data_IF_555593030105
#
_entry.id   IF_555593030105
#
_cell.length_a   1.000
_cell.length_b   1.000
_cell.length_c   1.000
_cell.angle_alpha   90.00
_cell.angle_beta   90.00
_cell.angle_gamma   90.00
#
_symmetry.space_group_name_H-M   'P 1'
#
loop_
_entity.id
_entity.type
_entity.pdbx_description
1 polymer ?
#
# COMPACT_ATOMS: atom_id res chain seq x y z
N UNK A 1 -23.11 1.05 -56.85
CA UNK A 1 -24.49 1.17 -57.74
C UNK A 1 -24.70 -0.26 -57.28
N UNK A 2 -26.33 -0.35 -56.80
CA UNK A 2 -26.98 -1.04 -56.52
C UNK A 2 -26.57 -1.96 -54.93
N UNK A 3 -26.96 -2.44 -53.95
CA UNK A 3 -28.73 -1.77 -53.50
C UNK A 3 -29.17 -3.14 -53.99
N UNK A 4 -29.53 -4.26 -52.79
CA UNK A 4 -30.49 -4.82 -52.11
C UNK A 4 -30.91 -5.68 -51.60
N UNK A 5 -31.26 -6.16 -50.45
CA UNK A 5 -32.57 -5.65 -49.64
C UNK A 5 -32.83 -6.31 -48.30
N UNK A 6 -33.17 -5.61 -46.97
CA UNK A 6 -33.86 -6.15 -46.20
C UNK A 6 -34.23 -7.62 -45.31
N UNK A 7 -34.37 -7.38 -43.81
CA UNK A 7 -34.73 -8.19 -42.98
C UNK A 7 -34.80 -7.80 -41.19
N UNK A 8 -36.26 -7.73 -40.86
CA UNK A 8 -36.56 -7.61 -39.79
C UNK A 8 -36.62 -8.21 -38.40
N UNK A 9 -36.42 -7.85 -37.51
CA UNK A 9 -37.06 -8.34 -36.52
C UNK A 9 -36.39 -8.07 -34.87
N UNK A 10 -36.98 -7.33 -33.50
CA UNK A 10 -37.06 -7.46 -32.55
C UNK A 10 -37.66 -8.63 -31.75
N UNK A 11 -37.72 -8.69 -31.05
CA UNK A 11 -38.54 -9.52 -29.69
C UNK A 11 -37.60 -9.41 -28.06
N UNK A 12 -38.86 -9.13 -27.03
CA UNK A 12 -38.24 -9.45 -25.69
C UNK A 12 -39.23 -10.18 -24.92
N UNK A 13 -38.90 -11.02 -23.56
CA UNK A 13 -39.70 -11.02 -22.65
C UNK A 13 -40.91 -11.30 -22.66
N UNK A 14 -41.58 -12.52 -21.94
CA UNK A 14 -42.58 -13.26 -21.42
C UNK A 14 -42.26 -14.52 -20.10
N UNK A 15 -43.01 -14.03 -19.70
CA UNK A 15 -43.37 -15.32 -18.18
C UNK A 15 -44.16 -16.89 -18.64
N UNK A 16 -43.95 -18.14 -18.31
CA UNK A 16 -45.09 -18.63 -17.95
C UNK A 16 -45.35 -19.32 -16.80
N UNK A 17 -46.74 -19.48 -16.36
CA UNK A 17 -47.23 -19.93 -15.00
C UNK A 17 -48.13 -20.87 -14.88
N UNK A 18 -48.13 -22.03 -14.26
CA UNK A 18 -49.72 -22.23 -14.64
C UNK A 18 -50.06 -22.77 -13.07
N UNK A 19 -51.18 -23.05 -12.47
CA UNK A 19 -52.36 -23.39 -12.85
C UNK A 19 -52.11 -25.02 -12.58
N UNK A 20 -53.30 -25.27 -11.82
CA UNK A 20 -54.24 -25.16 -11.04
C UNK A 20 -54.43 -26.71 -10.24
N UNK A 21 -55.77 -26.62 -8.94
CA UNK A 21 -56.74 -26.09 -9.14
C UNK A 21 -57.45 -26.01 -7.33
N UNK A 22 -57.96 -25.16 -6.97
CA UNK A 22 -59.26 -25.47 -6.16
C UNK A 22 -60.11 -26.37 -5.13
N UNK A 23 -59.91 -26.11 -4.10
CA UNK A 23 -61.26 -26.52 -3.09
C UNK A 23 -61.26 -26.36 -2.24
N UNK A 24 -62.48 -25.50 -1.40
CA UNK A 24 -62.97 -25.16 0.09
C UNK A 24 -63.91 -25.95 0.57
N UNK A 25 -64.18 -26.29 1.87
CA UNK A 25 -65.47 -26.37 2.58
C UNK A 25 -65.30 -25.97 4.40
N UNK A 26 -66.41 -25.03 4.98
CA UNK A 26 -66.91 -25.20 5.93
C UNK A 26 -67.66 -26.05 7.04
N UNK A 27 -67.25 -26.32 8.11
CA UNK A 27 -68.12 -26.13 8.83
C UNK A 27 -67.33 -26.83 10.57
N UNK A 28 -67.64 -26.17 12.31
CA UNK A 28 -68.88 -25.54 12.64
C UNK A 28 -69.73 -26.55 13.45
N UNK A 29 -69.82 -26.00 14.66
CA UNK A 29 -70.17 -26.74 15.75
C UNK A 29 -69.11 -27.19 16.81
N UNK A 30 -69.22 -27.93 17.95
CA UNK A 30 -69.76 -27.58 19.34
C UNK A 30 -70.27 -28.23 20.19
N UNK A 31 -69.63 -28.06 21.93
CA UNK A 31 -70.01 -28.84 23.43
C UNK A 31 -69.07 -29.52 23.35
N UNK A 32 -68.65 -30.19 24.91
CA UNK A 32 -68.02 -29.59 25.95
C UNK A 32 -68.23 -30.30 26.67
N UNK A 33 -67.08 -29.70 27.98
CA UNK A 33 -66.52 -30.02 29.47
C UNK A 33 -66.40 -31.79 29.54
N UNK A 34 -66.01 -32.71 29.98
CA UNK A 34 -64.87 -32.85 31.42
C UNK A 34 -64.14 -33.17 31.31
N UNK A 35 -63.25 -33.06 33.13
CA UNK A 35 -61.84 -32.74 33.59
C UNK A 35 -61.57 -34.11 34.28
N UNK A 36 -60.29 -34.25 33.95
CA UNK A 36 -59.42 -34.98 34.82
C UNK A 36 -57.96 -34.85 34.49
N UNK A 37 -57.24 -34.87 36.05
CA UNK A 37 -56.08 -35.27 36.11
C UNK A 37 -55.24 -36.33 36.78
N UNK A 38 -54.30 -36.89 36.99
CA UNK A 38 -53.30 -36.49 35.83
C UNK A 38 -52.34 -37.99 35.69
N UNK A 39 -50.92 -38.24 35.59
CA UNK A 39 -49.94 -38.91 35.11
C UNK A 39 -49.54 -40.04 34.67
N UNK A 40 -48.41 -41.29 34.37
CA UNK A 40 -48.22 -42.01 33.63
C UNK A 40 -47.47 -41.51 32.52
N UNK A 41 -46.30 -41.48 32.04
CA UNK A 41 -45.39 -41.79 30.59
C UNK A 41 -45.82 -42.60 29.82
N UNK A 42 -45.91 -42.21 28.33
CA UNK A 42 -45.19 -43.03 27.53
C UNK A 42 -44.71 -42.33 26.14
N UNK A 43 -43.68 -43.18 25.84
CA UNK A 43 -42.65 -42.10 24.68
C UNK A 43 -43.42 -42.16 23.40
N UNK A 44 -43.34 -41.35 22.66
CA UNK A 44 -43.82 -41.14 21.06
C UNK A 44 -43.07 -41.94 20.61
N UNK A 45 -43.16 -42.47 19.29
CA UNK A 45 -42.29 -43.64 18.80
C UNK A 45 -41.80 -42.46 17.78
N UNK A 46 -40.86 -43.12 17.10
CA UNK A 46 -38.99 -42.66 16.83
C UNK A 46 -39.24 -42.29 14.82
N UNK A 47 -40.87 -42.06 14.26
CA UNK A 47 -41.13 -42.09 13.02
C UNK A 47 -41.50 -40.28 12.65
N UNK A 48 -42.19 -39.76 13.88
CA UNK A 48 -42.81 -38.30 14.13
C UNK A 48 -41.79 -37.09 14.10
N UNK A 49 -40.42 -37.40 14.59
CA UNK A 49 -39.67 -36.25 14.18
C UNK A 49 -38.40 -36.41 13.41
N UNK A 50 -38.41 -36.66 12.29
CA UNK A 50 -37.98 -36.77 10.89
C UNK A 50 -38.41 -35.89 10.28
N UNK A 51 -39.11 -35.18 10.14
CA UNK A 51 -39.91 -34.39 8.85
C UNK A 51 -39.47 -32.67 9.05
N UNK A 52 -40.00 -32.56 10.60
CA UNK A 52 -39.10 -30.72 11.52
C UNK A 52 -38.50 -30.38 11.63
N UNK A 53 -37.03 -31.48 11.59
CA UNK A 53 -35.94 -31.34 11.76
C UNK A 53 -35.04 -30.93 10.52
N UNK A 54 -35.61 -31.16 8.80
CA UNK A 54 -34.78 -30.55 7.85
C UNK A 54 -35.24 -29.06 7.40
N UNK A 55 -36.15 -28.37 7.72
CA UNK A 55 -36.58 -27.19 7.14
C UNK A 55 -35.98 -26.42 8.64
N UNK A 56 -35.11 -26.45 9.61
CA UNK A 56 -34.59 -25.83 10.33
C UNK A 56 -33.34 -25.90 10.62
N UNK A 57 -32.76 -26.72 9.57
CA UNK A 57 -31.30 -26.87 9.36
C UNK A 57 -30.82 -25.63 7.99
N UNK A 58 -31.55 -25.62 6.90
CA UNK A 58 -31.18 -24.83 5.91
C UNK A 58 -31.23 -23.64 5.93
N UNK A 59 -31.81 -22.72 7.22
CA UNK A 59 -31.72 -21.45 7.86
C UNK A 59 -31.01 -21.07 8.65
N UNK A 60 -30.16 -22.01 9.59
CA UNK A 60 -29.23 -21.62 10.06
C UNK A 60 -28.04 -21.76 9.27
N UNK A 61 -27.20 -22.36 8.28
CA UNK A 61 -26.72 -22.60 7.38
C UNK A 61 -26.37 -21.36 6.89
N UNK A 62 -26.87 -20.58 6.21
CA UNK A 62 -26.97 -18.97 6.00
C UNK A 62 -26.83 -17.89 6.14
N UNK A 63 -26.75 -17.97 8.04
CA UNK A 63 -26.57 -17.38 8.45
C UNK A 63 -24.84 -16.82 9.05
N UNK A 64 -24.25 -18.25 8.75
CA UNK A 64 -22.91 -18.46 9.60
C UNK A 64 -21.97 -17.72 8.47
N UNK A 65 -22.26 -17.75 6.77
CA UNK A 65 -21.28 -17.56 5.44
C UNK A 65 -21.50 -15.87 5.97
N UNK A 66 -22.34 -15.24 6.61
CA UNK A 66 -22.15 -13.11 6.31
C UNK A 66 -21.21 -12.99 7.85
N UNK A 67 -20.26 -13.67 8.01
CA UNK A 67 -18.88 -13.23 8.18
C UNK A 67 -18.70 -12.31 7.35
N UNK A 68 -18.61 -11.12 7.22
CA UNK A 68 -18.07 -10.31 6.41
C UNK A 68 -16.94 -10.45 6.18
N UNK A 69 -15.98 -10.19 5.39
CA UNK A 69 -14.59 -9.79 5.20
C UNK A 69 -14.45 -8.65 5.23
N UNK A 70 -13.81 -8.32 7.06
CA UNK A 70 -13.20 -7.19 7.71
C UNK A 70 -12.27 -6.59 6.22
N UNK A 71 -13.05 -5.84 5.42
CA UNK A 71 -11.89 -5.30 4.14
C UNK A 71 -11.03 -4.58 4.78
N UNK A 72 -9.68 -4.79 4.59
CA UNK A 72 -8.52 -4.08 5.27
C UNK A 72 -8.26 -2.51 4.88
N UNK A 73 -9.08 -2.06 6.12
CA UNK A 73 -8.86 -0.30 6.05
C UNK A 73 -7.60 0.30 5.65
N UNK A 74 -7.02 0.07 4.52
CA UNK A 74 -5.68 0.03 3.35
C UNK A 74 -6.06 0.55 2.21
N UNK A 75 -6.13 2.15 2.44
CA UNK A 75 -5.88 2.86 1.53
C UNK A 75 -4.68 2.76 0.61
N UNK A 76 -4.53 2.29 -0.80
CA UNK A 76 -3.63 1.97 -1.58
C UNK A 76 -3.32 2.79 -3.08
N UNK A 77 -2.60 3.44 -3.36
CA UNK A 77 -2.55 3.78 -4.40
C UNK A 77 -1.38 3.93 -5.41
N UNK A 78 -1.14 4.14 -6.82
CA UNK A 78 0.00 4.44 -7.06
C UNK A 78 0.67 5.81 -7.48
N UNK A 79 1.95 6.30 -6.91
CA UNK A 79 2.57 7.46 -7.76
C UNK A 79 3.53 7.39 -8.52
N UNK A 80 3.94 7.83 -9.71
CA UNK A 80 4.33 7.82 -10.73
C UNK A 80 5.74 9.14 -10.58
N UNK A 81 6.58 8.27 -11.45
CA UNK A 81 7.96 8.96 -11.17
C UNK A 81 7.75 10.77 -11.69
N UNK A 82 7.93 11.36 -10.70
CA UNK A 82 7.82 12.41 -10.16
C UNK A 82 9.34 12.97 -11.40
N UNK A 83 10.33 12.63 -10.70
CA UNK A 83 11.89 12.88 -11.00
C UNK A 83 12.57 12.00 -10.26
N UNK A 84 13.87 12.14 -10.91
CA UNK A 84 14.87 11.13 -10.15
C UNK A 84 16.42 12.25 -10.19
N UNK A 85 16.61 12.76 -8.92
CA UNK A 85 17.31 14.07 -8.83
C UNK A 85 18.17 14.10 -7.35
N UNK A 86 18.81 14.33 -7.46
CA UNK A 86 20.09 14.18 -5.84
C UNK A 86 19.79 15.33 -5.24
N UNK A 87 18.46 15.88 -4.89
CA UNK A 87 17.84 16.54 -3.67
C UNK A 87 17.39 16.17 -2.51
N UNK A 88 17.24 16.54 -1.47
CA UNK A 88 16.76 15.88 -0.34
C UNK A 88 16.58 17.71 0.61
N UNK A 89 15.34 17.76 0.46
CA UNK A 89 14.58 19.20 1.26
C UNK A 89 14.50 18.85 2.97
N UNK A 90 14.23 17.58 3.17
CA UNK A 90 14.19 16.75 4.21
C UNK A 90 15.45 17.15 5.16
N UNK A 91 16.82 16.40 4.83
CA UNK A 91 17.66 15.91 5.91
C UNK A 91 18.99 16.67 5.20
N UNK A 92 18.67 17.63 4.00
CA UNK A 92 19.61 18.07 3.33
C UNK A 92 19.32 19.98 3.12
N UNK A 93 18.12 20.73 3.50
CA UNK A 93 17.70 21.23 3.03
C UNK A 93 18.64 22.50 2.18
N UNK A 94 18.02 22.98 1.11
CA UNK A 94 19.40 24.13 0.23
C UNK A 94 20.24 23.32 -0.38
N UNK A 95 20.69 22.23 -0.57
CA UNK A 95 21.53 21.43 -0.64
C UNK A 95 21.12 20.85 -2.29
N UNK A 96 22.56 21.56 -2.99
CA UNK A 96 22.14 21.24 -4.59
C UNK A 96 23.37 20.98 -5.60
N UNK A 97 23.90 19.53 -5.35
CA UNK A 97 23.30 18.42 -5.09
C UNK A 97 22.97 18.02 -3.42
N UNK A 98 22.29 17.65 -2.69
CA UNK A 98 22.20 16.68 -1.54
C UNK A 98 23.20 15.40 -1.87
N UNK A 99 23.71 14.29 -0.40
CA UNK A 99 25.11 13.53 -0.89
C UNK A 99 24.37 12.30 -1.61
N UNK A 100 23.36 11.97 -1.79
CA UNK A 100 22.69 10.59 -2.58
C UNK A 100 21.47 11.10 -3.96
N UNK A 101 20.82 9.72 -4.29
CA UNK A 101 20.45 10.12 -5.84
C UNK A 101 18.97 9.34 -4.57
N UNK A 102 17.46 10.14 -4.86
CA UNK A 102 16.05 9.84 -4.34
C UNK A 102 15.57 9.60 -5.47
N UNK A 103 14.56 8.15 -5.36
CA UNK A 103 13.60 8.53 -6.75
C UNK A 103 12.13 9.61 -5.65
N UNK A 104 11.76 10.85 -6.05
CA UNK A 104 11.01 11.31 -6.07
C UNK A 104 9.15 10.94 -6.44
N UNK A 105 8.24 11.06 -5.86
CA UNK A 105 6.88 11.21 -6.36
C UNK A 105 6.32 12.33 -5.81
N UNK A 106 4.82 12.52 -6.17
CA UNK A 106 4.03 13.68 -5.48
C UNK A 106 3.56 14.66 -6.19
N UNK A 107 3.44 16.05 -5.80
CA UNK A 107 3.19 16.99 -5.87
C UNK A 107 4.64 17.63 -6.39
N UNK A 108 4.53 18.44 -7.73
CA UNK A 108 5.01 18.68 -8.41
C UNK A 108 6.20 20.13 -7.94
N UNK A 109 5.58 20.83 -6.81
CA UNK A 109 6.29 22.02 -5.84
C UNK A 109 7.84 21.76 -6.04
N UNK A 110 8.12 20.19 -5.40
CA UNK A 110 9.17 19.68 -4.89
C UNK A 110 10.03 20.29 -5.10
N UNK A 111 10.84 20.76 -4.06
CA UNK A 111 12.51 21.86 -4.19
C UNK A 111 13.54 21.10 -3.34
N UNK A 112 14.73 22.39 -3.48
CA UNK A 112 15.57 21.53 -2.57
C UNK A 112 15.53 22.55 -1.04
N UNK A 113 14.42 23.18 -1.18
CA UNK A 113 14.57 23.83 0.32
C UNK A 113 13.04 23.96 0.36
N UNK A 114 12.67 23.26 1.26
CA UNK A 114 10.98 23.04 1.85
C UNK A 114 11.16 23.53 3.06
N UNK A 115 10.69 24.33 3.39
CA UNK A 115 10.40 24.25 5.18
C UNK A 115 9.35 24.38 5.55
N UNK A 116 9.28 23.67 7.30
CA UNK A 116 7.90 23.08 7.45
C UNK A 116 6.43 23.95 8.09
N UNK A 117 5.47 24.06 7.78
CA UNK A 117 4.41 24.70 7.66
C UNK A 117 4.30 25.80 6.70
N UNK A 118 5.69 26.80 6.45
CA UNK A 118 5.64 27.73 5.52
C UNK A 118 5.63 27.08 4.01
N UNK A 119 6.55 25.95 3.71
CA UNK A 119 6.34 25.44 2.61
C UNK A 119 5.45 24.01 2.39
N UNK A 120 3.87 24.85 1.61
CA UNK A 120 3.20 23.68 1.66
C UNK A 120 2.54 23.11 0.52
N UNK A 121 3.02 21.78 -0.12
CA UNK A 121 2.95 21.42 -1.08
C UNK A 121 1.22 21.20 -1.66
N UNK A 122 0.39 21.43 -0.89
CA UNK A 122 -1.00 21.44 -1.51
C UNK A 122 -1.35 22.75 -2.04
N UNK A 123 -0.72 23.63 -1.57
CA UNK A 123 -1.06 25.08 -2.40
C UNK A 123 0.04 25.24 -3.47
N UNK A 124 1.07 24.77 -3.57
CA UNK A 124 2.45 24.92 -4.10
C UNK A 124 2.68 24.46 -5.99
N UNK A 125 2.00 23.37 -5.34
CA UNK A 125 2.04 22.10 -6.53
C UNK A 125 0.82 22.53 -7.77
N UNK A 126 0.98 22.83 -8.71
CA UNK A 126 0.24 22.94 -9.79
C UNK A 126 -0.34 21.24 -10.73
N UNK A 127 0.57 20.21 -10.42
CA UNK A 127 -0.15 18.46 -10.35
C UNK A 127 0.98 17.97 -9.02
N UNK A 128 0.18 16.59 -9.21
CA UNK A 128 0.81 15.29 -8.67
C UNK A 128 1.30 14.46 -9.88
N UNK A 129 1.92 13.57 -9.02
CA UNK A 129 2.18 12.36 -9.96
C UNK A 129 1.43 10.72 -9.09
N UNK A 130 0.75 11.42 -8.10
CA UNK A 130 -0.43 10.42 -7.63
C UNK A 130 -1.72 9.84 -8.00
N UNK A 131 -2.48 9.07 -8.28
CA UNK A 131 -4.17 8.74 -8.90
C UNK A 131 -4.77 9.78 -8.36
N UNK A 132 -4.66 10.08 -6.90
CA UNK A 132 -5.64 11.00 -5.98
C UNK A 132 -5.22 12.31 -6.48
N UNK A 133 -6.00 13.08 -7.03
CA UNK A 133 -5.91 14.31 -7.19
C UNK A 133 -6.26 15.42 -5.96
N UNK A 134 -6.38 15.19 -4.86
CA UNK A 134 -5.86 15.65 -3.69
C UNK A 134 -5.02 15.37 -2.65
N UNK A 135 -3.82 14.91 -3.49
CA UNK A 135 -2.87 14.50 -2.60
C UNK A 135 -1.58 15.03 -3.51
N UNK A 136 -0.96 15.78 -2.92
CA UNK A 136 0.44 16.46 -3.13
C UNK A 136 1.54 16.62 -2.37
N UNK A 137 1.37 15.61 -1.31
CA UNK A 137 2.15 14.79 -0.44
C UNK A 137 3.59 14.53 -1.46
N UNK A 138 4.94 14.88 -0.85
CA UNK A 138 5.82 13.91 -1.35
C UNK A 138 6.75 13.20 -0.58
N UNK A 139 6.77 11.88 -1.14
CA UNK A 139 7.22 10.99 -1.27
C UNK A 139 8.96 10.73 -1.65
N UNK A 140 9.99 10.24 -1.19
CA UNK A 140 10.91 9.39 -1.86
C UNK A 140 11.53 8.54 -0.94
N UNK A 141 12.47 7.64 -1.40
CA UNK A 141 13.51 7.03 -0.75
C UNK A 141 15.09 6.87 -1.73
N UNK A 142 15.63 6.22 -1.32
CA UNK A 142 16.66 6.19 -2.34
C UNK A 142 16.76 5.31 -3.50
N UNK A 143 17.79 5.12 -4.61
CA UNK A 143 17.50 4.59 -5.62
C UNK A 143 18.34 3.16 -5.47
N UNK A 144 18.26 2.64 -5.79
CA UNK A 144 19.70 0.94 -6.09
C UNK A 144 19.99 1.25 -7.45
N UNK A 145 21.05 0.94 -7.46
CA UNK A 145 22.52 0.78 -8.18
C UNK A 145 22.84 -0.91 -8.55
N UNK A 146 23.18 -1.28 -9.54
CA UNK A 146 23.35 -2.80 -10.20
C UNK A 146 24.91 -2.39 -10.27
N UNK A 147 26.04 -2.91 -9.70
CA UNK A 147 27.41 -2.77 -10.44
C UNK A 147 28.18 -4.50 -11.06
N UNK A 148 28.26 -3.76 -12.80
CA UNK A 148 28.58 -4.95 -13.40
C UNK A 148 29.69 -5.47 -13.60
N UNK A 149 30.36 -6.72 -13.41
CA UNK A 149 31.59 -7.51 -13.45
C UNK A 149 32.98 -6.30 -14.10
N UNK A 150 32.51 -5.66 -14.75
CA UNK A 150 33.46 -4.61 -15.58
C UNK A 150 33.77 -3.38 -14.58
N UNK A 151 32.99 -3.58 -13.45
CA UNK A 151 33.28 -2.42 -12.51
C UNK A 151 31.94 -1.74 -12.59
N UNK A 152 31.58 -0.71 -13.79
CA UNK A 152 30.57 -0.07 -14.13
C UNK A 152 29.03 -0.26 -13.49
N UNK A 153 28.44 0.63 -13.06
CA UNK A 153 27.02 0.93 -12.16
C UNK A 153 26.00 1.21 -13.42
N UNK A 154 24.81 0.60 -13.53
CA UNK A 154 22.99 0.91 -14.10
C UNK A 154 22.08 1.23 -12.95
N UNK A 155 21.61 1.68 -13.05
CA UNK A 155 20.30 2.55 -12.28
C UNK A 155 19.53 1.75 -12.18
N UNK A 156 18.90 0.37 -11.10
CA UNK A 156 17.76 -0.25 -11.59
C UNK A 156 15.97 0.46 -11.47
N UNK A 157 15.60 0.33 -12.62
CA UNK A 157 14.46 0.67 -12.73
C UNK A 157 13.41 0.42 -11.79
N UNK A 158 12.28 1.59 -12.20
CA UNK A 158 11.41 1.09 -11.15
C UNK A 158 9.90 0.53 -12.06
N UNK A 159 8.99 -0.08 -11.54
CA UNK A 159 8.07 -0.95 -12.40
C UNK A 159 6.78 -0.61 -11.18
N UNK A 160 5.44 -0.61 -11.93
CA UNK A 160 4.05 -0.59 -11.49
C UNK A 160 4.41 -1.76 -10.85
N UNK A 161 3.42 -1.65 -9.24
CA UNK A 161 3.13 -2.82 -8.15
C UNK A 161 1.80 -3.56 -8.83
N UNK A 162 1.41 -4.97 -8.36
CA UNK A 162 0.12 -5.21 -9.21
C UNK A 162 -0.75 -4.55 -9.19
N UNK A 163 -1.63 -4.42 -10.00
CA UNK A 163 -2.75 -4.33 -10.19
C UNK A 163 -2.80 -2.02 -10.51
N UNK A 164 -1.55 -1.79 -10.63
CA UNK A 164 -1.79 -0.41 -10.27
C UNK A 164 -0.88 0.36 -11.62
N UNK A 165 -1.40 1.32 -12.53
CA UNK A 165 -0.72 1.55 -13.82
C UNK A 165 -0.10 2.90 -13.29
N UNK A 166 1.03 3.15 -13.34
CA UNK A 166 1.86 3.55 -12.91
C UNK A 166 3.47 3.80 -13.54
N UNK A 167 3.70 4.79 -14.13
CA UNK A 167 5.05 5.05 -14.56
C UNK A 167 6.36 5.37 -13.58
N UNK A 168 7.25 3.99 -13.52
CA UNK A 168 7.72 4.03 -12.27
C UNK A 168 7.64 4.26 -10.95
N UNK A 169 8.08 4.51 -10.07
CA UNK A 169 7.87 5.76 -8.43
C UNK A 169 7.47 4.45 -7.38
N UNK A 170 6.14 4.68 -6.82
CA UNK A 170 6.01 3.88 -5.32
C UNK A 170 4.40 4.19 -5.54
N UNK A 171 4.03 2.60 -4.91
CA UNK A 171 3.22 2.11 -4.45
C UNK A 171 2.82 3.07 -2.84
N UNK A 172 2.04 4.28 -3.02
CA UNK A 172 1.85 4.81 -1.22
C UNK A 172 0.29 4.44 -0.95
N UNK A 173 0.71 3.97 0.65
CA UNK A 173 -0.29 3.44 1.19
C UNK A 173 -0.59 4.08 2.47
N UNK A 174 -2.09 4.80 3.15
CA UNK A 174 -2.84 5.03 3.97
C UNK A 174 -4.03 4.09 4.73
N UNK A 175 -3.17 3.77 5.88
CA UNK A 175 -3.75 2.22 6.40
C UNK A 175 -4.14 2.52 8.11
N UNK A 176 -5.67 3.15 8.36
CA UNK A 176 -6.18 3.43 9.31
C UNK A 176 -5.91 2.22 10.66
N UNK A 177 -5.68 0.93 10.35
CA UNK A 177 -5.31 -0.15 11.37
C UNK A 177 -7.07 -0.64 10.96
N UNK A 178 -6.34 -2.17 11.72
CA UNK A 178 -6.89 -3.43 11.24
C UNK A 178 -8.22 -3.47 11.73
N UNK A 179 -8.78 -2.42 12.91
CA UNK A 179 -9.72 -2.66 14.11
C UNK A 179 -11.13 -2.03 13.44
N UNK A 180 -12.11 -2.57 13.00
CA UNK A 180 -13.20 -1.86 12.86
C UNK A 180 -13.72 -0.73 13.29
N UNK A 181 -13.56 -0.14 14.86
CA UNK A 181 -13.55 0.38 15.20
C UNK A 181 -12.31 1.34 15.61
N UNK A 182 -11.74 1.63 14.80
CA UNK A 182 -9.63 2.27 14.73
C UNK A 182 -10.71 3.81 14.48
N UNK A 183 -9.90 4.43 15.51
CA UNK A 183 -9.81 5.83 14.79
C UNK A 183 -8.20 6.67 14.33
N UNK A 184 -8.17 7.55 13.37
CA UNK A 184 -6.82 7.94 13.59
C UNK A 184 -7.44 9.57 13.13
N UNK A 185 -6.28 10.70 14.01
CA UNK A 185 -5.77 11.63 13.31
C UNK A 185 -5.42 12.10 12.24
N UNK A 186 -5.73 12.41 10.78
CA UNK A 186 -4.75 12.41 9.56
C UNK A 186 -3.75 13.24 9.92
N UNK A 187 -2.66 13.76 8.81
CA UNK A 187 -1.04 14.54 9.15
C UNK A 187 -1.83 16.20 8.83
N UNK A 188 -1.28 16.82 9.82
CA UNK A 188 -1.30 18.73 9.59
C UNK A 188 -0.38 18.88 8.48
N UNK A 189 -0.75 20.54 7.92
CA UNK A 189 0.23 21.14 6.51
C UNK A 189 1.41 21.33 7.73
N UNK A 190 2.80 20.76 7.20
CA UNK A 190 4.00 20.89 7.25
C UNK A 190 4.48 19.81 8.45
N UNK A 191 3.56 18.93 8.12
CA UNK A 191 3.81 16.99 8.83
C UNK A 191 5.02 16.50 7.76
N UNK A 192 5.95 15.65 8.82
CA UNK A 192 6.91 15.47 8.49
C UNK A 192 7.55 14.09 9.16
N UNK A 193 7.90 13.26 8.15
CA UNK A 193 8.56 11.82 8.53
C UNK A 193 10.08 11.28 8.29
N UNK A 194 11.14 10.73 8.51
CA UNK A 194 12.28 9.86 8.22
C UNK A 194 11.99 8.73 8.42
N UNK A 195 11.85 7.56 7.95
CA UNK A 195 12.17 6.10 8.56
C UNK A 195 13.58 5.48 8.36
N UNK A 196 13.90 4.71 8.48
CA UNK A 196 15.31 4.26 8.55
C UNK A 196 16.35 5.36 8.57
N UNK A 197 17.66 4.69 8.36
CA UNK A 197 19.13 5.69 8.27
C UNK A 197 19.55 4.83 7.53
N UNK A 198 19.91 6.08 6.28
CA UNK A 198 20.95 6.16 5.30
C UNK A 198 22.20 5.26 5.49
N UNK A 199 22.63 5.58 7.23
CA UNK A 199 24.17 5.24 7.16
C UNK A 199 23.83 4.11 8.27
N UNK A 200 23.18 3.40 8.40
CA UNK A 200 22.98 1.78 8.88
C UNK A 200 23.40 1.17 8.21
N UNK A 201 24.72 0.21 8.66
CA UNK A 201 25.55 -0.96 8.63
C UNK A 201 25.37 -1.79 9.41
N UNK A 202 24.78 -2.10 10.11
CA UNK A 202 24.25 -3.19 11.24
C UNK A 202 22.89 -3.74 10.94
N UNK A 203 22.73 -4.88 11.26
CA UNK A 203 21.67 -5.38 11.15
C UNK A 203 20.46 -5.37 12.45
N UNK A 204 21.40 -5.47 13.41
CA UNK A 204 20.89 -5.43 14.99
C UNK A 204 20.28 -4.13 15.48
N UNK A 205 20.80 -3.17 14.20
CA UNK A 205 19.81 -1.56 14.97
C UNK A 205 18.94 -1.00 13.43
N UNK A 206 18.89 -2.27 12.58
CA UNK A 206 18.28 -2.23 11.62
C UNK A 206 16.37 -2.45 12.00
N UNK A 207 15.20 -1.65 11.50
CA UNK A 207 14.19 -1.49 11.71
C UNK A 207 13.49 -2.54 10.88
N UNK A 208 12.40 -3.30 11.59
CA UNK A 208 12.02 -4.48 10.91
C UNK A 208 10.72 -4.11 10.13
N UNK A 209 10.18 -2.55 10.22
CA UNK A 209 10.00 -2.00 9.32
C UNK A 209 10.01 -1.94 7.84
N UNK A 210 11.45 -2.30 7.69
CA UNK A 210 12.42 -2.10 6.39
C UNK A 210 12.95 -3.26 5.57
N UNK A 211 12.34 -3.94 5.02
CA UNK A 211 11.92 -4.87 4.18
C UNK A 211 12.41 -5.57 2.71
N UNK A 212 12.95 -6.32 2.13
CA UNK A 212 12.87 -6.48 0.81
C UNK A 212 12.03 -8.04 0.68
N UNK A 213 11.04 -8.29 -0.09
CA UNK A 213 11.08 -9.44 -1.07
C UNK A 213 11.77 -10.06 -2.49
N UNK A 214 12.32 -10.65 -2.55
CA UNK A 214 12.01 -11.49 -3.29
C UNK A 214 10.96 -12.11 -4.03
N UNK A 215 10.01 -11.46 -5.21
CA UNK A 215 9.35 -11.75 -6.05
C UNK A 215 9.40 -12.88 -6.48
N UNK A 216 8.94 -13.98 -7.17
CA UNK A 216 8.61 -15.48 -7.49
C UNK A 216 8.49 -14.68 -8.93
N UNK A 217 7.59 -13.96 -9.61
CA UNK A 217 7.07 -13.36 -10.85
C UNK A 217 6.50 -11.99 -10.85
N UNK A 218 6.11 -11.02 -11.65
CA UNK A 218 5.60 -9.98 -12.04
C UNK A 218 3.85 -9.83 -11.19
N UNK A 219 3.16 -11.57 -11.59
CA UNK A 219 1.95 -11.80 -10.62
C UNK A 219 2.04 -11.90 -9.31
N UNK A 220 3.20 -11.82 -8.85
CA UNK A 220 3.29 -12.00 -7.48
C UNK A 220 2.75 -13.43 -6.74
N UNK A 221 2.67 -14.55 -7.41
CA UNK A 221 2.24 -15.67 -7.61
C UNK A 221 3.30 -16.72 -6.79
N UNK A 222 3.43 -17.43 -6.30
CA UNK A 222 2.38 -17.52 -5.07
C UNK A 222 2.37 -16.36 -3.94
N UNK A 223 1.56 -15.48 -3.70
CA UNK A 223 1.46 -14.41 -2.70
C UNK A 223 2.34 -14.64 -1.46
N UNK A 224 3.48 -13.52 -1.45
CA UNK A 224 3.96 -13.95 0.37
C UNK A 224 3.55 -13.72 1.06
N UNK A 225 2.30 -13.00 1.50
CA UNK A 225 1.69 -12.57 2.79
C UNK A 225 1.61 -10.66 2.74
N UNK A 226 1.24 -10.67 4.23
CA UNK A 226 2.13 -9.34 4.49
C UNK A 226 3.34 -9.11 3.94
N UNK A 227 3.76 -7.29 3.79
CA UNK A 227 4.92 -7.12 4.08
C UNK A 227 5.66 -7.47 5.38
N UNK A 228 7.02 -7.43 5.45
CA UNK A 228 7.87 -7.56 6.80
C UNK A 228 7.34 -8.49 7.36
N UNK A 229 7.50 -10.00 6.45
CA UNK A 229 7.11 -10.98 7.27
C UNK A 229 7.01 -12.41 6.58
N UNK A 230 7.37 -13.45 6.97
CA UNK A 230 7.37 -14.83 6.39
C UNK A 230 9.21 -15.00 6.20
N UNK A 231 9.56 -14.44 4.57
CA UNK A 231 10.78 -14.99 3.44
C UNK A 231 11.52 -13.38 3.59
N UNK A 232 10.30 -12.52 4.14
CA UNK A 232 11.73 -11.33 3.68
C UNK A 232 12.60 -10.74 4.78
N UNK A 233 13.53 -10.07 3.86
CA UNK A 233 14.56 -9.58 4.51
C UNK A 233 15.15 -8.43 4.65
N UNK A 234 15.58 -8.25 5.86
CA UNK A 234 16.20 -6.79 6.40
C UNK A 234 17.43 -6.56 5.50
N UNK A 235 18.22 -7.27 4.73
CA UNK A 235 19.19 -6.98 3.74
C UNK A 235 18.38 -7.23 2.47
N UNK A 236 19.62 -6.91 1.25
CA UNK A 236 19.45 -7.32 -0.17
C UNK A 236 19.21 -8.64 -0.23
N UNK A 237 18.34 -9.45 -1.48
CA UNK A 237 18.09 -10.62 -1.75
C UNK A 237 19.41 -11.03 -2.16
N UNK A 238 19.69 -12.21 -2.05
CA UNK A 238 20.90 -13.12 -2.25
C UNK A 238 21.25 -13.88 -3.22
N UNK A 239 19.53 -13.63 -4.33
CA UNK A 239 19.36 -14.61 -5.32
C UNK A 239 18.78 -13.70 -6.08
N UNK A 240 18.64 -13.73 -7.28
CA UNK A 240 18.29 -13.11 -8.57
C UNK A 240 16.29 -13.46 -8.56
N UNK A 241 15.52 -12.68 -8.34
CA UNK A 241 13.96 -12.19 -8.04
C UNK A 241 13.45 -12.72 -9.65
N UNK A 242 12.73 -13.49 -9.95
CA UNK A 242 11.96 -13.12 -11.09
C UNK A 242 11.15 -12.33 -11.48
N UNK A 243 10.26 -12.03 -10.23
CA UNK A 243 9.60 -10.10 -10.33
C UNK A 243 10.11 -9.31 -9.42
N UNK A 244 11.30 -9.30 -9.72
CA UNK A 244 12.36 -8.23 -8.82
C UNK A 244 12.11 -8.18 -7.69
N UNK A 245 12.49 -6.62 -7.12
CA UNK A 245 12.75 -6.88 -5.78
C UNK A 245 11.33 -5.81 -4.97
N UNK A 246 10.41 -5.92 -3.84
CA UNK A 246 9.63 -5.33 -3.41
C UNK A 246 10.28 -4.54 -2.07
N UNK A 247 10.35 -3.74 -1.47
CA UNK A 247 11.15 -2.69 -0.84
C UNK A 247 9.69 -1.82 -0.28
N UNK A 248 9.20 -2.36 1.38
CA UNK A 248 8.35 -2.08 2.07
C UNK A 248 9.09 -1.62 3.03
N UNK A 249 8.46 -0.32 3.57
CA UNK A 249 8.49 0.74 4.40
C UNK A 249 7.75 1.60 5.23
N UNK A 250 7.19 0.99 6.01
CA UNK A 250 6.17 1.29 7.29
C UNK A 250 6.47 2.12 8.25
N UNK A 251 5.92 3.25 7.99
CA UNK A 251 5.73 4.60 8.65
C UNK A 251 5.43 4.38 10.28
N UNK A 252 5.87 5.08 11.29
CA UNK A 252 5.46 5.44 12.74
C UNK A 252 3.69 5.49 12.57
N UNK A 253 2.98 4.97 12.98
CA UNK A 253 1.51 5.23 13.59
C UNK A 253 0.61 5.52 15.31
N UNK A 254 1.41 6.42 15.53
CA UNK A 254 1.38 7.14 16.34
C UNK A 254 2.03 8.39 17.01
N UNK A 255 1.46 9.54 17.14
CA UNK A 255 2.31 10.90 17.48
C UNK A 255 2.02 11.49 18.79
N UNK A 256 2.90 12.42 19.10
CA UNK A 256 3.15 13.59 20.09
C UNK A 256 1.65 14.17 20.29
N UNK A 257 0.80 14.66 19.26
CA UNK A 257 -0.02 15.29 19.20
C UNK A 257 -0.07 16.83 18.96
N UNK A 258 1.21 17.26 18.94
CA UNK A 258 1.83 18.76 19.19
C UNK A 258 2.68 19.05 17.82
N UNK A 259 3.46 18.61 18.02
CA UNK A 259 4.55 19.17 16.75
C UNK A 259 4.39 18.13 15.21
N UNK A 260 4.62 19.00 14.34
CA UNK A 260 4.28 18.52 13.11
C UNK A 260 5.42 17.62 12.54
N UNK A 261 6.99 18.57 12.70
CA UNK A 261 7.80 18.10 12.73
C UNK A 261 8.87 17.98 14.26
N UNK A 262 10.50 17.16 14.07
CA UNK A 262 11.50 17.40 15.11
C UNK A 262 12.43 17.44 14.61
N UNK A 263 13.76 17.74 14.64
CA UNK A 263 15.39 18.34 14.34
C UNK A 263 15.78 16.74 13.57
N UNK A 264 15.13 15.79 14.06
CA UNK A 264 15.79 14.58 13.58
C UNK A 264 14.36 13.93 12.77
N UNK A 265 13.81 14.44 12.39
CA UNK A 265 12.06 14.04 11.62
C UNK A 265 11.39 12.84 12.15
N UNK A 266 11.73 12.36 13.40
CA UNK A 266 11.45 10.89 14.17
C UNK A 266 11.22 11.43 15.57
N UNK A 267 11.52 12.21 16.44
CA UNK A 267 11.54 12.12 17.96
C UNK A 267 10.06 12.27 18.17
N UNK A 268 9.00 12.89 17.09
CA UNK A 268 7.85 13.39 17.35
C UNK A 268 6.65 11.84 16.81
N UNK A 269 6.86 10.84 16.58
CA UNK A 269 6.48 10.01 16.18
C UNK A 269 6.82 8.56 16.74
N UNK A 270 5.79 7.37 16.66
CA UNK A 270 6.72 6.19 17.45
C UNK A 270 5.56 5.44 16.71
N UNK A 271 6.20 4.11 16.66
CA UNK A 271 6.01 3.10 16.87
C UNK A 271 4.78 2.54 17.49
N UNK A 272 3.88 1.58 17.92
CA UNK A 272 3.24 0.87 18.87
C UNK A 272 3.71 0.24 19.96
N UNK A 273 3.83 0.37 21.07
CA UNK A 273 4.70 -0.53 21.89
C UNK A 273 4.63 -1.68 22.09
N UNK A 274 3.98 -2.38 21.35
CA UNK A 274 3.79 -4.03 21.18
C UNK A 274 3.18 -4.61 20.06
N UNK A 275 3.40 -5.81 19.98
CA UNK A 275 2.91 -6.58 18.46
C UNK A 275 3.49 -6.38 17.13
N UNK A 276 2.08 -6.85 16.21
CA UNK A 276 3.04 -6.17 14.62
C UNK A 276 2.70 -5.24 13.84
N UNK A 277 2.68 -4.85 12.52
CA UNK A 277 1.59 -3.89 12.19
C UNK A 277 0.12 -4.24 12.16
N UNK A 278 0.11 -5.24 11.70
CA UNK A 278 -1.30 -6.29 11.67
C UNK A 278 -2.00 -5.83 12.52
N UNK A 279 -1.60 -6.19 14.52
CA UNK A 279 -1.99 -5.84 15.50
C UNK A 279 -2.36 -4.83 16.09
N UNK A 280 -2.59 -3.67 15.13
CA UNK A 280 -3.18 -2.39 15.94
C UNK A 280 -2.66 -1.89 17.28
N UNK A 281 -1.52 -2.22 17.76
CA UNK A 281 -1.39 -2.22 19.20
C UNK A 281 -1.23 -0.70 19.72
N UNK A 282 -1.71 -0.44 21.08
CA UNK A 282 -1.44 0.56 21.67
C UNK A 282 -0.18 1.28 21.40
N UNK A 283 -0.19 2.85 21.86
CA UNK A 283 0.67 3.83 21.40
C UNK A 283 0.82 4.19 22.64
N UNK A 284 2.99 4.80 22.71
CA UNK A 284 3.14 5.05 23.64
C UNK A 284 2.26 5.89 24.29
N UNK A 285 2.25 6.87 25.81
CA UNK A 285 1.64 7.78 26.91
C UNK A 285 2.94 8.77 25.91
N UNK A 286 3.93 8.64 25.54
CA UNK A 286 4.76 9.87 24.78
C UNK A 286 3.89 10.34 23.42
N UNK A 287 3.08 9.62 22.94
CA UNK A 287 2.86 9.70 21.66
C UNK A 287 1.24 8.89 21.40
N UNK A 288 0.36 9.53 22.36
CA UNK A 288 -0.97 9.02 22.75
C UNK A 288 -2.34 9.19 21.16
N UNK A 289 -1.52 9.98 20.21
CA UNK A 289 -2.39 10.31 18.94
C UNK A 289 -2.45 9.13 18.22
N UNK A 290 -3.49 8.17 17.75
CA UNK A 290 -3.09 7.33 16.57
C UNK A 290 -3.30 8.26 15.07
N UNK A 291 -2.40 8.23 14.08
CA UNK A 291 -2.25 8.53 13.16
C UNK A 291 -2.31 7.36 11.87
N UNK A 292 -2.44 7.47 10.86
CA UNK A 292 -2.69 6.45 9.53
C UNK A 292 -1.11 6.56 9.90
N UNK A 293 -1.32 5.04 9.54
CA UNK A 293 0.08 4.79 8.81
C UNK A 293 0.21 4.86 7.59
N UNK A 294 1.10 5.54 7.37
CA UNK A 294 1.93 5.36 6.03
C UNK A 294 2.42 4.49 5.56
N UNK A 295 2.64 3.77 4.68
CA UNK A 295 3.37 2.78 4.23
C UNK A 295 3.72 3.03 2.78
N UNK A 296 5.32 2.74 2.42
CA UNK A 296 5.64 2.84 0.43
C UNK A 296 5.58 1.19 0.17
N UNK A 297 5.54 1.08 -0.73
CA UNK A 297 6.11 -0.33 -1.35
C UNK A 297 6.84 0.22 -3.14
N UNK A 298 8.21 -0.53 -3.19
CA UNK A 298 8.95 0.09 -4.28
C UNK A 298 9.13 -1.13 -4.88
N UNK A 299 8.55 -1.17 -6.42
CA UNK A 299 9.48 -2.01 -7.10
C UNK A 299 10.36 -2.18 -8.00
N UNK A 300 11.66 -2.70 -7.72
CA UNK A 300 13.05 -2.44 -8.65
C UNK A 300 12.90 -3.48 -9.22
N UNK A 301 13.10 -3.20 -10.78
CA UNK A 301 13.59 -4.86 -11.87
C UNK A 301 14.40 -4.84 -11.69
N UNK A 302 14.85 -5.30 -10.52
CA UNK A 302 16.07 -6.31 -10.66
C UNK A 302 16.00 -7.51 -11.81
N UNK A 303 15.38 -7.59 -12.49
CA UNK A 303 15.08 -8.73 -13.29
C UNK A 303 16.18 -8.51 -14.41
N UNK A 304 16.16 -7.68 -15.16
CA UNK A 304 17.15 -7.43 -16.45
C UNK A 304 18.57 -8.05 -15.44
N UNK A 305 19.08 -7.81 -14.08
CA UNK A 305 19.98 -8.25 -13.61
C UNK A 305 20.40 -9.55 -12.62
N UNK A 306 19.55 -10.43 -13.09
CA UNK A 306 19.28 -11.49 -12.79
C UNK A 306 20.41 -12.75 -13.43
N UNK A 307 21.09 -12.02 -14.80
CA UNK A 307 21.89 -13.13 -15.31
C UNK A 307 23.11 -12.96 -14.66
N UNK A 308 24.15 -14.03 -13.57
CA UNK A 308 25.11 -13.98 -13.00
C UNK A 308 26.46 -13.77 -13.85
N UNK A 309 26.57 -13.75 -15.10
CA UNK A 309 27.36 -14.39 -16.13
C UNK A 309 27.81 -11.79 -15.72
N UNK A 310 26.99 -11.43 -15.44
CA UNK A 310 27.53 -10.38 -15.16
C UNK A 310 27.54 -9.63 -13.57
N UNK A 311 27.31 -10.29 -12.95
CA UNK A 311 28.08 -10.43 -11.36
C UNK A 311 29.25 -10.33 -11.07
N UNK A 312 29.78 -9.73 -10.28
CA UNK A 312 31.61 -9.89 -9.25
C UNK A 312 31.89 -11.04 -9.56
N UNK A 313 32.96 -11.89 -9.35
CA UNK A 313 33.80 -12.60 -9.51
C UNK A 313 34.32 -12.98 -8.20
N UNK A 314 34.35 -12.36 -7.77
CA UNK A 314 34.12 -12.22 -5.86
C UNK A 314 33.47 -12.71 -4.72
N UNK A 315 32.11 -13.05 -5.42
CA UNK A 315 31.13 -13.51 -4.86
C UNK A 315 30.14 -12.25 -4.01
N UNK A 316 30.73 -11.25 -4.03
CA UNK A 316 30.09 -10.15 -3.53
C UNK A 316 28.63 -10.08 -4.04
N UNK A 317 27.98 -9.22 -3.32
CA UNK A 317 26.39 -8.80 -3.79
C UNK A 317 26.81 -7.15 -4.43
N UNK A 318 26.33 -7.42 -6.14
CA UNK A 318 26.34 -6.30 -7.14
C UNK A 318 25.52 -5.11 -6.89
N UNK A 319 24.65 -5.16 -5.92
CA UNK A 319 23.63 -3.74 -5.43
C UNK A 319 24.07 -3.19 -4.39
N UNK A 320 24.57 -2.00 -4.50
CA UNK A 320 24.09 -0.70 -3.73
C UNK A 320 22.95 -0.13 -3.85
N UNK A 321 22.61 0.56 -2.67
CA UNK A 321 21.75 1.74 -2.98
C UNK A 321 22.82 3.07 -3.03
N UNK A 322 22.01 4.26 -3.43
CA UNK A 322 22.25 5.40 -3.74
C UNK A 322 23.58 6.08 -3.05
N UNK A 323 23.96 5.80 -1.87
CA UNK A 323 24.63 6.29 -0.79
C UNK A 323 26.04 5.12 -0.75
N UNK A 324 26.38 4.37 -2.19
CA UNK A 324 26.88 3.27 -1.34
C UNK A 324 26.65 2.28 -0.53
N UNK A 325 26.01 2.22 0.05
CA UNK A 325 25.68 1.30 0.79
C UNK A 325 24.98 -0.20 0.13
N UNK A 326 25.67 -1.34 0.80
CA UNK A 326 26.18 -2.35 -0.10
C UNK A 326 25.55 -3.57 0.35
N UNK A 327 24.51 -3.65 1.94
CA UNK A 327 23.95 -4.35 2.37
C UNK A 327 22.74 -4.57 2.60
N UNK A 328 22.14 -3.25 2.19
CA UNK A 328 20.78 -3.02 2.01
C UNK A 328 20.01 -2.81 3.14
N UNK A 329 20.93 -2.35 4.34
CA UNK A 329 20.35 -2.16 5.73
C UNK A 329 20.52 -0.44 5.82
N UNK A 330 21.26 0.36 4.35
CA UNK A 330 20.95 1.96 4.30
C UNK A 330 19.46 2.13 3.94
N UNK A 331 18.59 1.66 3.74
CA UNK A 331 17.23 1.77 3.65
C UNK A 331 16.66 2.98 4.81
N UNK A 332 15.84 4.16 3.63
CA UNK A 332 15.86 5.21 4.58
C UNK A 332 14.12 5.33 3.31
N UNK A 333 13.31 6.35 3.77
CA UNK A 333 12.12 7.10 3.56
C UNK A 333 11.88 8.20 4.23
N UNK A 334 11.12 8.95 3.48
CA UNK A 334 11.16 10.42 3.33
C UNK A 334 9.78 10.87 3.29
N UNK A 335 9.06 11.94 4.10
CA UNK A 335 7.85 12.34 3.57
C UNK A 335 7.68 13.51 4.40
N UNK A 336 6.93 14.55 2.96
CA UNK A 336 6.31 15.69 3.68
C UNK A 336 5.17 15.90 3.13
N UNK A 337 4.15 15.62 4.15
CA UNK A 337 2.50 15.90 3.93
C UNK A 337 1.79 17.09 3.00
N UNK A 338 0.85 16.99 1.91
CA UNK A 338 0.34 18.02 0.98
C UNK A 338 -1.09 17.14 0.60
N UNK A 339 -1.74 16.80 1.12
CA UNK A 339 -2.93 16.25 1.05
C UNK A 339 -3.77 18.26 0.98
N UNK A 340 -4.75 18.18 0.00
CA UNK A 340 -5.75 19.49 -0.05
C UNK A 340 -6.61 19.18 1.24
N UNK A 341 -7.00 20.46 2.20
CA UNK A 341 -7.73 20.29 2.99
C UNK A 341 -8.06 19.63 3.78
N UNK A 342 -9.25 18.65 4.08
CA UNK A 342 -9.84 17.49 5.31
C UNK A 342 -9.32 16.48 4.03
N UNK A 343 -8.82 16.30 2.89
CA UNK A 343 -9.56 15.23 2.50
C UNK A 343 -8.61 13.42 2.82
N UNK A 344 -7.42 13.62 3.35
CA UNK A 344 -6.76 12.74 4.02
C UNK A 344 -7.73 12.32 5.44
N UNK A 345 -8.42 13.05 6.18
CA UNK A 345 -9.38 12.70 7.36
C UNK A 345 -10.51 12.37 6.35
N UNK A 346 -11.16 12.99 5.52
CA UNK A 346 -12.36 12.20 4.77
C UNK A 346 -12.12 10.86 4.45
N UNK A 347 -11.23 10.42 3.31
CA UNK A 347 -10.81 9.24 3.34
C UNK A 347 -10.62 8.39 4.33
N UNK A 348 -9.53 8.41 5.35
CA UNK A 348 -9.77 7.58 7.35
C UNK A 348 -11.09 7.08 7.36
N UNK A 349 -12.20 8.58 7.85
CA UNK A 349 -13.31 8.45 8.35
C UNK A 349 -14.37 7.67 7.48
N UNK A 350 -14.04 8.11 5.80
CA UNK A 350 -14.89 7.00 5.39
C UNK A 350 -14.49 6.12 4.65
N UNK A 351 -13.85 5.43 5.75
CA UNK A 351 -13.32 3.63 5.61
C UNK A 351 -12.31 3.16 4.08
N UNK A 352 -11.77 4.08 3.48
CA UNK A 352 -11.09 3.65 1.91
C UNK A 352 -10.09 2.99 2.12
N UNK A 353 -10.28 2.05 0.86
CA UNK A 353 -9.42 0.93 1.18
C UNK A 353 -9.27 -0.16 -0.26
N UNK A 354 -8.22 -0.06 -0.73
CA UNK A 354 -7.54 -0.39 -2.16
C UNK A 354 -7.47 1.02 -2.89
N UNK A 355 -7.50 1.02 -4.30
CA UNK A 355 -7.35 1.75 -5.21
C UNK A 355 -8.81 2.88 -5.39
N UNK A 356 -9.63 2.68 -4.97
CA UNK A 356 -10.52 3.61 -4.61
C UNK A 356 -11.59 3.80 -3.62
N UNK A 357 -11.63 5.03 -3.56
CA UNK A 357 -12.00 5.72 -2.44
C UNK A 357 -13.39 6.60 -3.12
N UNK A 358 -14.20 6.26 -2.64
CA UNK A 358 -15.54 7.34 -3.13
C UNK A 358 -15.45 8.71 -2.32
N UNK A 359 -14.92 8.86 -1.51
CA UNK A 359 -14.89 10.02 -0.47
C UNK A 359 -13.58 11.26 -1.17
N UNK A 360 -12.94 10.58 -2.53
CA UNK A 360 -11.69 11.69 -2.93
C UNK A 360 -11.77 11.31 -4.13
N UNK A 361 -11.15 12.91 -4.93
CA UNK A 361 -11.35 13.07 -6.61
C UNK A 361 -10.09 12.03 -6.87
N UNK A 362 -10.04 11.62 -7.98
CA UNK A 362 -9.01 11.12 -8.75
C UNK A 362 -8.87 10.95 -9.47
N UNK A 363 -7.84 11.63 -10.29
CA UNK A 363 -7.49 11.92 -11.88
C UNK A 363 -7.09 10.77 -12.70
N UNK A 364 -7.16 10.45 -13.94
CA UNK A 364 -7.02 9.24 -14.83
C UNK A 364 -5.16 8.96 -14.44
N UNK A 365 -4.84 7.98 -14.91
CA UNK A 365 -3.70 7.61 -14.54
C UNK A 365 -2.45 7.92 -15.37
N UNK A 366 -2.90 8.27 -16.06
CA UNK A 366 -2.41 9.48 -17.70
C UNK A 366 -2.23 10.87 -17.38
N UNK A 367 -2.93 11.65 -16.24
CA UNK A 367 -2.34 12.39 -15.87
C UNK A 367 -1.85 12.13 -14.58
N UNK A 368 -1.63 11.44 -13.94
CA UNK A 368 -0.68 11.19 -12.77
C UNK A 368 0.66 10.85 -13.80
N UNK A 369 1.34 10.08 -14.56
CA UNK A 369 1.89 10.21 -15.53
C UNK A 369 2.74 11.00 -16.15
N UNK A 370 1.69 12.12 -16.48
CA UNK A 370 2.10 13.51 -17.28
C UNK A 370 2.65 14.78 -16.40
N UNK A 371 2.50 14.17 -15.11
CA UNK A 371 2.94 15.18 -14.15
C UNK A 371 4.51 14.50 -13.43
N UNK A 372 5.29 15.80 -14.01
CA UNK A 372 6.84 15.21 -14.05
C UNK A 372 7.58 16.69 -13.67
N UNK A 373 8.59 16.76 -13.21
CA UNK A 373 9.51 17.63 -13.50
C UNK A 373 10.69 17.05 -13.40
N UNK A 374 11.84 18.63 -14.09
CA UNK A 374 12.87 18.43 -14.28
C UNK A 374 13.56 18.11 -13.39
N UNK A 375 15.07 17.70 -13.37
CA UNK A 375 15.87 17.25 -13.02
C UNK A 375 16.73 18.92 -12.04
N UNK A 376 17.18 19.34 -10.84
CA UNK A 376 17.74 20.36 -10.89
C UNK A 376 18.94 20.49 -11.16
N UNK A 377 19.39 19.00 -10.03
CA UNK A 377 20.98 18.47 -10.56
C UNK A 377 21.19 18.24 -11.97
N UNK A 378 22.42 18.64 -13.01
CA UNK A 378 21.94 17.91 -14.06
C UNK A 378 23.26 17.53 -14.18
N UNK A 379 22.88 15.77 -13.64
CA UNK A 379 24.11 14.83 -14.04
C UNK A 379 22.99 13.42 -14.59
N UNK A 380 24.09 12.54 -14.38
CA UNK A 380 23.55 11.52 -15.23
C UNK A 380 23.12 10.59 -14.27
N UNK A 381 22.41 9.88 -14.21
CA UNK A 381 21.27 8.83 -13.50
C UNK A 381 21.26 7.82 -13.69
N UNK A 382 21.84 7.12 -14.25
CA UNK A 382 22.32 5.65 -14.23
C UNK A 382 21.33 5.21 -15.64
N UNK A 383 20.26 5.75 -16.17
CA UNK A 383 19.72 5.36 -17.68
C UNK A 383 20.78 4.83 -18.83
N UNK A 384 21.89 5.53 -18.32
CA UNK A 384 23.44 4.80 -19.35
C UNK A 384 24.09 3.77 -18.60
N UNK A 385 25.26 3.00 -18.85
CA UNK A 385 25.91 2.89 -17.59
C UNK A 385 26.98 3.97 -17.17
N UNK A 386 27.38 3.82 -16.04
CA UNK A 386 28.38 5.46 -15.29
C UNK A 386 29.20 4.22 -14.76
N UNK A 387 30.84 5.11 -15.06
CA UNK A 387 31.70 4.38 -13.93
C UNK A 387 31.45 4.47 -12.33
N UNK A 388 30.46 5.23 -11.66
CA UNK A 388 30.58 5.31 -10.49
C UNK A 388 28.88 6.22 -10.07
N UNK A 389 28.49 5.98 -9.03
CA UNK A 389 26.96 5.52 -8.29
C UNK A 389 27.17 7.76 -7.90
N UNK A 390 26.39 8.87 -8.82
CA UNK A 390 26.25 9.82 -8.35
C UNK A 390 26.32 10.35 -6.98
N UNK A 391 27.37 11.11 -6.71
CA UNK A 391 27.88 11.65 -5.35
C UNK A 391 28.44 10.97 -4.80
N UNK A 392 28.66 9.39 -5.03
CA UNK A 392 29.72 8.45 -4.39
C UNK A 392 31.33 8.56 -4.95
N UNK A 393 31.83 7.47 -3.79
CA UNK A 393 33.24 7.56 -4.57
C UNK A 393 33.93 5.92 -3.62
N UNK A 394 34.89 5.48 -4.72
CA UNK A 394 35.36 4.19 -4.47
C UNK A 394 35.69 4.16 -2.93
N UNK A 395 35.50 4.48 -1.74
CA UNK A 395 35.87 4.64 -0.85
C UNK A 395 34.24 4.64 0.15
N UNK A 396 33.19 4.90 -0.50
CA UNK A 396 31.56 4.03 -0.14
C UNK A 396 31.50 3.03 -0.49
N UNK A 397 32.15 2.24 -0.91
CA UNK A 397 32.03 0.78 -1.72
C UNK A 397 32.15 0.05 -1.00
N UNK A 398 33.15 0.53 0.15
CA UNK A 398 33.48 -0.35 1.15
C UNK A 398 32.48 -1.27 2.42
#
# INVERSE_FOLDING_TARGET
MCMLCMGHGRLTLAMCLSILINRSYRAKSSRSLQTCTPTHLTSPSTKQQAIQTMLFRSLVAAAAALHGVVGQELMRFGCSQLVVDRLDPLVNPGQRPSPHMHQIVGGNSFNASMAPVEYDPAKLSTCTSCTYSEDFSNYWTANVYFRARNGSFKRVPQVGNLGLNIKGGITVYYIRGYQASARVTAFKPGFRMLVGDPLNKKAATQQRQLCFRCEANMQQSPFGGAPCTGADTQEFPKQPCGGGWRVSLHFPSCWDGKNVDSPDHKSHVAYPQQGTFESGGACPSTHPVKIPQLMYEVMFDTRQFNDRSLWPTDGSQPFFWSNGERTGLGNHGDYIFGWKGDALQRAMDSKCANDRCPALQRQTDQQAQACTKERVVKEEVGDQWLDDIPGQTAENYL
#
